data_IF_951115788804
#
_entry.id   IF_951115788804
#
_cell.length_a   1.000
_cell.length_b   1.000
_cell.length_c   1.000
_cell.angle_alpha   90.00
_cell.angle_beta   90.00
_cell.angle_gamma   90.00
#
_symmetry.space_group_name_H-M   'P 1'
#
loop_
_entity.id
_entity.type
_entity.pdbx_description
1 polymer ?
#
# COMPACT_ATOMS: atom_id res chain seq x y z
N UNK A 1 12.46 -8.13 8.09
CA UNK A 1 12.43 -6.61 7.25
C UNK A 1 12.18 -5.47 7.55
N UNK A 2 12.82 -4.30 7.64
CA UNK A 2 12.19 -2.64 7.88
C UNK A 2 10.68 -2.24 7.16
N UNK A 3 10.48 -1.59 7.97
CA UNK A 3 9.52 -0.81 6.56
C UNK A 3 10.05 -0.30 5.34
N UNK A 4 11.63 0.13 5.61
CA UNK A 4 12.18 0.77 4.59
C UNK A 4 12.73 -0.48 3.25
N UNK A 5 12.72 -1.19 4.26
CA UNK A 5 13.20 -2.77 2.78
C UNK A 5 11.77 -2.87 2.11
N UNK A 6 10.46 -3.33 2.81
CA UNK A 6 9.60 -3.50 2.52
C UNK A 6 9.14 -2.75 0.95
N UNK A 7 9.09 -1.38 1.73
CA UNK A 7 8.82 -0.64 0.82
C UNK A 7 9.35 -0.13 -0.59
N UNK A 8 11.06 -0.41 -0.76
CA UNK A 8 11.90 -0.62 -1.72
C UNK A 8 11.73 -1.97 -2.35
N UNK A 9 11.60 -3.08 -1.72
CA UNK A 9 10.43 -4.76 -2.38
C UNK A 9 9.67 -3.93 -3.39
N UNK A 10 8.57 -3.74 -2.64
CA UNK A 10 7.63 -3.11 -3.36
C UNK A 10 7.36 -2.20 -4.09
N UNK A 11 7.84 -1.26 -3.64
CA UNK A 11 8.56 -0.39 -5.37
C UNK A 11 8.85 -0.64 -6.56
N UNK A 12 10.20 -1.66 -6.39
CA UNK A 12 10.48 -2.44 -7.32
C UNK A 12 9.85 -3.50 -8.10
N UNK A 13 9.00 -4.03 -7.42
CA UNK A 13 8.11 -5.46 -8.11
C UNK A 13 7.13 -4.61 -8.76
N UNK A 14 6.30 -3.56 -7.76
CA UNK A 14 5.16 -2.52 -8.79
C UNK A 14 5.96 -2.29 -9.99
N UNK A 15 7.38 -1.26 -10.00
CA UNK A 15 8.08 -1.01 -11.28
C UNK A 15 8.19 -1.93 -12.29
N UNK A 16 8.04 -3.28 -12.02
CA UNK A 16 8.01 -4.54 -13.09
C UNK A 16 6.99 -4.49 -13.88
N UNK A 17 5.73 -4.68 -12.83
CA UNK A 17 4.85 -4.38 -13.53
C UNK A 17 4.41 -3.24 -14.45
N UNK A 18 4.47 -2.42 -14.12
CA UNK A 18 4.17 -1.34 -14.85
C UNK A 18 5.24 -0.59 -16.05
N UNK A 19 5.92 -1.46 -16.20
CA UNK A 19 7.01 -1.69 -17.40
C UNK A 19 6.82 -2.57 -18.50
N UNK A 20 6.48 -3.89 -18.06
CA UNK A 20 5.41 -4.24 -18.79
C UNK A 20 3.93 -4.09 -19.52
N UNK A 21 3.66 -3.23 -18.48
CA UNK A 21 2.19 -2.51 -19.15
C UNK A 21 2.23 -0.78 -19.61
N UNK A 22 3.58 -0.89 -20.05
CA UNK A 22 3.54 0.83 -20.70
C UNK A 22 2.26 0.94 -21.96
N UNK A 23 1.71 0.40 -22.37
CA UNK A 23 1.11 0.31 -23.34
C UNK A 23 -0.53 0.19 -23.32
N UNK A 24 -1.00 -0.06 -21.69
CA UNK A 24 -2.23 0.23 -21.42
C UNK A 24 -1.86 1.47 -20.43
N UNK A 25 -3.71 1.93 -20.93
CA UNK A 25 -4.26 3.17 -20.36
C UNK A 25 -4.36 3.06 -18.42
N UNK A 26 -4.64 4.63 -18.26
CA UNK A 26 -4.28 4.28 -16.62
C UNK A 26 -5.47 3.57 -16.05
N UNK A 27 -6.62 3.27 -16.86
CA UNK A 27 -7.63 2.96 -16.28
C UNK A 27 -7.82 1.04 -16.30
N UNK A 28 -6.92 0.82 -17.61
CA UNK A 28 -6.68 -0.31 -17.73
C UNK A 28 -5.49 -1.48 -16.47
N UNK A 29 -4.34 -0.45 -16.55
CA UNK A 29 -4.10 -0.36 -15.37
C UNK A 29 -4.15 -0.56 -13.69
N UNK A 30 -5.23 0.35 -13.66
CA UNK A 30 -6.01 0.16 -12.30
C UNK A 30 -7.14 -1.17 -12.20
N UNK A 31 -7.79 -1.65 -13.26
CA UNK A 31 -7.80 -2.82 -13.44
C UNK A 31 -7.57 -3.77 -12.93
N UNK A 32 -6.46 -4.07 -13.76
CA UNK A 32 -5.18 -4.98 -13.77
C UNK A 32 -4.48 -4.94 -12.37
N UNK A 33 -4.48 -4.40 -11.73
CA UNK A 33 -3.99 -4.40 -9.96
C UNK A 33 -5.39 -4.73 -9.10
N UNK A 34 -6.54 -4.98 -9.44
CA UNK A 34 -7.59 -5.81 -8.82
C UNK A 34 -7.17 -7.22 -8.38
N UNK A 35 -7.41 -7.35 -7.17
CA UNK A 35 -6.88 -8.87 -6.53
C UNK A 35 -7.13 -10.06 -7.24
N UNK A 36 -8.47 -9.91 -7.51
CA UNK A 36 -8.33 -11.53 -8.53
C UNK A 36 -7.51 -11.26 -9.96
N UNK A 37 -7.35 -10.39 -10.27
CA UNK A 37 -5.77 -10.16 -11.35
C UNK A 37 -4.90 -10.33 -10.99
N UNK A 38 -4.22 -9.87 -10.05
CA UNK A 38 -3.32 -9.46 -9.37
C UNK A 38 -2.51 -11.32 -8.89
N UNK A 39 -3.61 -11.78 -8.20
CA UNK A 39 -3.42 -13.15 -7.54
C UNK A 39 -3.10 -13.87 -8.98
N UNK A 40 -3.77 -14.06 -10.03
CA UNK A 40 -3.25 -14.76 -11.25
C UNK A 40 -2.23 -14.42 -12.02
N UNK A 41 -1.92 -12.92 -12.08
CA UNK A 41 -1.05 -12.48 -12.69
C UNK A 41 0.23 -12.65 -12.19
N UNK A 42 0.22 -11.75 -11.27
CA UNK A 42 1.50 -11.50 -10.27
C UNK A 42 1.19 -12.36 -9.15
N UNK A 43 1.27 -13.40 -9.04
CA UNK A 43 1.10 -14.38 -7.52
C UNK A 43 2.45 -14.29 -6.79
N UNK A 44 3.31 -13.93 -7.08
CA UNK A 44 4.89 -13.44 -6.51
C UNK A 44 4.74 -12.35 -5.57
N UNK A 45 3.58 -11.42 -6.20
CA UNK A 45 4.05 -9.84 -5.68
C UNK A 45 3.24 -9.57 -4.15
N UNK A 46 2.61 -10.63 -3.97
CA UNK A 46 2.05 -10.98 -2.52
C UNK A 46 1.97 -12.07 -1.95
N UNK A 47 2.59 -12.57 -0.74
CA UNK A 47 2.23 -13.83 -0.18
C UNK A 47 1.11 -14.08 -0.09
N UNK A 48 0.11 -13.27 0.03
CA UNK A 48 -1.53 -13.20 0.62
C UNK A 48 -2.07 -14.21 -0.69
N UNK A 49 -2.21 -14.19 -1.70
CA UNK A 49 -2.32 -14.54 -3.10
C UNK A 49 -2.28 -15.44 -3.20
N UNK A 50 -1.26 -16.68 -2.67
CA UNK A 50 -0.70 -17.83 -2.46
C UNK A 50 -1.96 -18.65 -1.58
N UNK A 51 -2.43 -17.79 -1.19
CA UNK A 51 -3.56 -18.09 0.07
C UNK A 51 -4.86 -17.70 0.23
N UNK A 52 -5.34 -17.57 -1.28
CA UNK A 52 -7.11 -16.70 -1.74
C UNK A 52 -7.24 -15.92 -0.45
N UNK A 53 -6.63 -14.91 -0.13
CA UNK A 53 -6.98 -14.25 0.97
C UNK A 53 -6.64 -12.37 0.69
N UNK A 54 -7.69 -11.90 0.89
CA UNK A 54 -7.38 -10.41 0.86
C UNK A 54 -6.98 -9.93 2.01
N UNK A 55 -6.23 -8.83 2.26
CA UNK A 55 -5.76 -8.34 3.32
C UNK A 55 -6.73 -6.99 3.75
N UNK A 56 -7.57 -7.02 3.41
CA UNK A 56 -8.63 -6.37 4.52
C UNK A 56 -9.99 -7.19 3.71
N UNK A 57 -11.42 -6.65 4.56
CA UNK A 57 -12.43 -7.23 4.26
C UNK A 57 -13.07 -6.71 3.77
N UNK A 58 -13.11 -6.50 1.71
CA UNK A 58 -13.85 -5.53 1.52
C UNK A 58 -13.85 -6.37 0.30
N UNK A 59 -15.50 -5.83 -0.55
CA UNK A 59 -15.98 -6.54 -1.92
C UNK A 59 -14.83 -6.45 -3.04
N UNK A 60 -14.63 -5.36 -3.16
CA UNK A 60 -13.47 -5.03 -4.42
C UNK A 60 -12.42 -5.12 -3.66
N UNK A 61 -11.13 -5.08 -3.91
CA UNK A 61 -9.96 -4.53 -3.28
C UNK A 61 -8.74 -4.52 -4.20
N UNK A 62 -8.24 -3.20 -4.47
CA UNK A 62 -7.65 -3.12 -5.37
C UNK A 62 -6.18 -2.76 -4.98
N UNK A 63 -5.14 -3.48 -5.15
CA UNK A 63 -3.70 -3.81 -4.65
C UNK A 63 -2.56 -2.29 -5.41
N UNK A 64 -2.81 -1.20 -6.17
CA UNK A 64 -1.95 -0.30 -6.86
C UNK A 64 -1.64 0.82 -5.90
N UNK A 65 -2.16 1.45 -4.95
CA UNK A 65 -1.79 2.10 -4.24
C UNK A 65 -1.72 1.27 -2.83
N UNK A 66 -1.52 -0.01 -2.63
CA UNK A 66 -0.73 -1.07 -1.45
C UNK A 66 -0.05 -0.31 -0.74
N UNK A 67 0.31 0.17 0.43
CA UNK A 67 1.06 0.96 1.12
C UNK A 67 0.16 2.12 1.46
N UNK A 68 -0.14 2.69 2.75
CA UNK A 68 -1.40 3.87 2.29
C UNK A 68 -0.69 5.11 2.97
N UNK A 69 -0.43 6.17 1.55
CA UNK A 69 0.31 7.51 1.18
C UNK A 69 0.37 8.13 2.65
N UNK A 70 -0.32 7.94 3.27
CA UNK A 70 -1.17 8.57 4.59
C UNK A 70 -0.71 8.22 5.78
N UNK A 71 -0.31 6.86 5.87
CA UNK A 71 1.33 6.59 6.89
C UNK A 71 1.92 7.10 7.00
N UNK A 72 2.83 7.54 8.30
CA UNK A 72 4.10 8.65 8.29
C UNK A 72 4.87 7.15 9.59
N UNK A 73 5.63 7.42 9.35
CA UNK A 73 6.83 6.75 10.15
C UNK A 73 6.90 8.26 11.05
N UNK A 74 7.05 7.96 12.73
CA UNK A 74 7.64 8.89 13.55
C UNK A 74 9.38 8.62 14.00
N UNK A 75 9.99 9.89 13.67
CA UNK A 75 11.59 9.68 13.88
C UNK A 75 12.24 10.19 14.93
N UNK A 76 11.27 10.93 16.00
CA UNK A 76 11.35 11.21 17.32
C UNK A 76 11.88 10.02 18.10
N UNK A 77 12.28 10.19 19.12
CA UNK A 77 12.36 9.27 19.91
C UNK A 77 11.10 9.70 21.13
N UNK A 78 10.28 8.81 20.61
CA UNK A 78 8.67 8.67 21.40
C UNK A 78 8.46 7.44 21.15
N UNK A 79 7.98 7.22 22.15
CA UNK A 79 6.99 5.22 21.89
C UNK A 79 6.14 5.01 20.77
N UNK A 80 5.76 6.01 20.10
CA UNK A 80 4.79 5.99 18.64
C UNK A 80 6.04 6.16 17.76
N UNK A 81 5.72 5.06 17.22
CA UNK A 81 6.67 5.19 16.10
C UNK A 81 5.99 5.26 14.33
N UNK A 82 4.64 4.75 14.72
CA UNK A 82 4.26 5.49 13.10
C UNK A 82 2.89 5.58 13.20
N UNK A 83 2.40 6.70 12.61
CA UNK A 83 0.72 7.06 12.76
C UNK A 83 0.18 7.53 10.69
N UNK A 84 -1.19 7.92 10.97
CA UNK A 84 -1.79 7.89 10.13
C UNK A 84 -1.85 9.64 10.24
N UNK A 85 -1.78 10.49 8.91
CA UNK A 85 -1.40 11.53 9.03
C UNK A 85 -2.95 12.45 8.61
N UNK A 86 -3.85 11.28 8.72
CA UNK A 86 -5.30 12.08 8.79
C UNK A 86 -6.08 11.80 9.50
N UNK A 87 -5.81 11.11 10.52
CA UNK A 87 -6.53 10.47 11.21
C UNK A 87 -8.03 9.46 11.32
N UNK A 88 -7.74 9.21 10.27
CA UNK A 88 -9.00 8.08 9.62
C UNK A 88 -9.73 7.64 10.90
N UNK A 89 -10.99 7.93 10.85
CA UNK A 89 -11.73 6.79 11.38
C UNK A 89 -11.59 5.61 12.31
N UNK A 90 -11.39 4.82 10.94
CA UNK A 90 -10.86 3.37 10.82
C UNK A 90 -9.82 2.52 11.42
N UNK A 91 -8.29 3.89 11.59
CA UNK A 91 -6.93 3.71 12.37
C UNK A 91 -7.06 3.82 13.11
N UNK A 92 -6.10 2.88 13.82
CA UNK A 92 -5.85 2.34 15.31
C UNK A 92 -4.67 2.89 15.91
N UNK A 93 -3.74 2.64 16.82
CA UNK A 93 -2.36 2.18 17.04
C UNK A 93 -2.16 0.46 18.00
N UNK A 94 -1.35 0.22 17.73
CA UNK A 94 -0.77 -1.14 18.29
C UNK A 94 0.34 -1.54 19.04
N UNK A 95 0.45 -1.55 20.32
CA UNK A 95 1.50 -1.82 21.03
C UNK A 95 2.33 -3.18 20.35
N UNK A 96 3.20 -2.58 20.29
CA UNK A 96 4.53 -3.70 19.66
C UNK A 96 5.17 -4.25 20.83
N UNK A 97 6.22 -5.17 20.43
CA UNK A 97 6.98 -5.48 21.52
C UNK A 97 8.54 -4.47 21.27
N UNK A 98 8.34 -3.31 20.37
CA UNK A 98 8.90 -2.19 20.09
C UNK A 98 8.11 -1.49 19.68
N UNK A 99 7.59 -0.14 20.15
CA UNK A 99 7.03 0.87 20.27
C UNK A 99 6.18 0.97 19.96
N UNK A 100 4.61 1.61 19.52
CA UNK A 100 3.58 1.58 19.10
C UNK A 100 3.60 2.26 17.50
N UNK A 101 2.65 1.61 16.97
CA UNK A 101 2.41 1.19 15.69
C UNK A 101 1.30 1.52 15.31
N UNK A 102 1.28 2.05 13.98
CA UNK A 102 -0.22 3.02 13.17
C UNK A 102 -0.60 1.12 12.80
N UNK A 103 -1.86 0.91 13.03
CA UNK A 103 -3.10 -0.31 12.91
C UNK A 103 -3.79 0.52 12.16
N UNK A 104 -3.65 -0.23 10.57
CA UNK A 104 -4.51 0.22 9.39
C UNK A 104 -5.57 -1.38 9.26
N UNK A 105 -5.88 -1.95 10.00
CA UNK A 105 -6.51 -3.28 9.58
C UNK A 105 -7.86 -3.07 9.04
N UNK A 106 -8.24 -2.21 9.52
CA UNK A 106 -9.60 -1.96 9.73
C UNK A 106 -10.17 -0.65 8.65
N UNK A 107 -8.86 -0.12 7.55
CA UNK A 107 -9.13 1.31 6.77
C UNK A 107 -8.55 0.07 5.47
N UNK A 108 -9.71 1.09 4.65
CA UNK A 108 -9.47 0.37 3.14
C UNK A 108 -9.30 1.52 2.23
N UNK A 109 -9.00 2.37 2.48
CA UNK A 109 -8.72 3.98 1.83
C UNK A 109 -7.48 3.28 0.49
N UNK A 110 -6.15 2.87 0.83
CA UNK A 110 -5.33 2.86 -0.38
C UNK A 110 -6.43 1.69 -1.02
N UNK A 111 -7.14 0.74 -0.88
CA UNK A 111 -7.34 -0.26 -1.47
C UNK A 111 -8.87 0.13 -2.89
N UNK A 112 -9.45 1.45 -2.17
CA UNK A 112 -10.99 1.63 -3.07
C UNK A 112 -10.27 2.53 -4.27
N UNK A 113 -10.87 1.67 -5.40
CA UNK A 113 -10.71 2.21 -6.96
C UNK A 113 -10.56 3.55 -7.00
N UNK A 114 -11.71 4.63 -6.19
CA UNK A 114 -11.65 5.99 -6.70
C UNK A 114 -10.61 6.70 -5.64
N UNK A 115 -9.93 6.00 -4.80
CA UNK A 115 -9.14 5.92 -4.59
C UNK A 115 -7.43 6.52 -4.79
N UNK A 116 -7.54 5.64 -5.34
CA UNK A 116 -6.43 4.81 -6.98
C UNK A 116 -6.41 6.21 -7.81
N UNK A 117 -7.70 6.12 -8.74
CA UNK A 117 -7.84 7.17 -9.72
C UNK A 117 -7.37 8.53 -9.07
N UNK A 118 -7.68 9.04 -8.21
CA UNK A 118 -7.47 10.29 -8.04
C UNK A 118 -5.95 10.51 -7.15
N UNK A 119 -5.37 9.24 -6.99
CA UNK A 119 -3.66 9.46 -6.65
C UNK A 119 -2.94 9.05 -7.62
N UNK A 120 -3.36 8.59 -8.64
CA UNK A 120 -2.72 7.82 -9.85
C UNK A 120 -0.97 8.02 -10.28
N UNK A 121 -0.42 7.48 -10.40
CA UNK A 121 0.81 7.88 -10.70
C UNK A 121 1.18 6.68 -10.67
N UNK A 122 2.09 6.09 -12.47
CA UNK A 122 2.83 5.38 -12.62
C UNK A 122 4.05 5.03 -11.50
N UNK A 123 4.77 6.08 -11.44
CA UNK A 123 5.84 6.08 -10.50
C UNK A 123 5.20 5.72 -8.66
N UNK A 124 5.24 4.31 -8.27
CA UNK A 124 4.39 4.55 -7.14
C UNK A 124 5.26 5.67 -5.82
N UNK A 125 6.61 5.59 -6.26
CA UNK A 125 7.03 6.19 -5.14
C UNK A 125 6.99 7.40 -5.41
N UNK A 126 6.22 8.13 -5.92
CA UNK A 126 6.04 9.36 -6.25
C UNK A 126 4.33 9.56 -5.38
N UNK A 127 3.62 8.70 -5.06
CA UNK A 127 2.33 8.28 -4.29
C UNK A 127 2.86 8.28 -3.09
N UNK A 128 3.94 7.69 -2.75
CA UNK A 128 4.51 7.52 -1.33
C UNK A 128 5.61 8.46 -0.78
N UNK A 129 5.74 9.35 -1.39
CA UNK A 129 6.88 10.51 -1.44
C UNK A 129 6.48 11.05 0.17
N UNK A 130 5.29 11.15 0.57
CA UNK A 130 5.69 11.86 2.59
C UNK A 130 5.36 10.47 2.85
N UNK A 131 5.47 9.42 2.67
CA UNK A 131 5.79 8.22 3.57
C UNK A 131 8.06 8.33 3.73
N UNK A 132 8.09 8.73 3.02
CA UNK A 132 9.56 8.55 2.45
C UNK A 132 10.32 9.46 3.43
N UNK A 133 9.53 10.80 3.01
CA UNK A 133 10.12 12.34 2.80
C UNK A 133 9.71 12.70 4.49
N UNK A 134 9.24 11.81 5.17
CA UNK A 134 8.79 12.61 6.60
C UNK A 134 10.15 12.93 7.46
N UNK A 135 10.60 14.17 7.25
CA UNK A 135 11.29 15.05 7.89
C UNK A 135 10.96 15.15 9.42
#
# INVERSE_FOLDING_TARGET
MTYFDWMRDHASKHKEIIDRLVDMSDEEIIQYFDFENMKEKEPDFCPLYERDKKCHDMETLNCFSCGCPYFRLNNDDSEILSYCSINHKNGGQMKAKKGIHQDCSKCTVPHKVNFVRRNFNKDWNQIMAKVYNAE
#
